data_IF_613592396849
#
_entry.id   IF_613592396849
#
_cell.length_a   1.000
_cell.length_b   1.000
_cell.length_c   1.000
_cell.angle_alpha   90.00
_cell.angle_beta   90.00
_cell.angle_gamma   90.00
#
_symmetry.space_group_name_H-M   'P 1'
#
loop_
_entity.id
_entity.type
_entity.pdbx_description
1 polymer ?
#
# COMPACT_ATOMS: atom_id res chain seq x y z
N UNK A 1 20.34 30.02 -4.89
CA UNK A 1 20.65 28.74 -5.42
C UNK A 1 19.47 27.79 -4.62
N UNK A 2 18.42 27.25 -5.44
CA UNK A 2 17.36 26.33 -4.42
C UNK A 2 18.55 24.82 -4.34
N UNK A 3 18.57 24.57 -3.43
CA UNK A 3 18.53 23.06 -2.84
C UNK A 3 17.89 22.61 -3.75
N UNK A 4 18.50 21.18 -4.63
CA UNK A 4 17.86 20.44 -5.55
C UNK A 4 17.09 19.29 -4.17
N UNK A 5 15.58 18.91 -4.60
CA UNK A 5 14.56 18.43 -4.06
C UNK A 5 14.74 16.69 -4.44
N UNK A 6 16.48 16.97 -3.95
CA UNK A 6 16.79 14.78 -3.82
C UNK A 6 16.74 14.19 -2.62
N UNK A 7 16.15 14.97 -1.88
CA UNK A 7 15.90 13.75 -0.79
C UNK A 7 15.03 12.32 -1.15
N UNK A 8 14.99 11.71 -0.80
CA UNK A 8 14.38 10.34 -1.02
C UNK A 8 12.80 10.53 0.05
N UNK A 9 12.11 10.21 -0.78
CA UNK A 9 10.42 10.58 -0.25
C UNK A 9 9.81 9.46 -1.21
N UNK A 10 8.26 9.67 -0.58
CA UNK A 10 6.82 8.65 -0.83
C UNK A 10 6.26 9.76 -2.03
N UNK A 11 6.79 9.10 -3.19
CA UNK A 11 5.98 9.51 -4.10
C UNK A 11 4.56 9.37 -4.43
N UNK A 12 4.20 7.89 -4.29
CA UNK A 12 2.84 7.90 -4.36
C UNK A 12 2.18 6.10 -3.47
N UNK A 13 1.42 6.41 -2.75
CA UNK A 13 0.47 4.87 -2.18
C UNK A 13 -1.02 4.88 -2.97
N UNK A 14 -0.75 3.44 -3.34
CA UNK A 14 -1.67 2.71 -4.32
C UNK A 14 -2.41 2.15 -3.07
N UNK A 15 -3.84 2.04 -2.98
CA UNK A 15 -4.68 0.48 -1.81
C UNK A 15 -5.54 0.55 -3.11
N UNK A 16 -5.31 -0.85 -3.50
CA UNK A 16 -6.69 -1.65 -4.38
C UNK A 16 -7.07 -2.85 -3.27
N UNK A 17 -8.51 -2.90 -3.99
CA UNK A 17 -9.06 -3.94 -2.76
C UNK A 17 -8.86 -3.88 -1.52
N UNK A 18 -7.96 -3.22 -0.82
CA UNK A 18 -7.49 -3.49 0.57
C UNK A 18 -8.50 -2.41 1.37
N UNK A 19 -8.42 -2.44 2.83
CA UNK A 19 -9.22 -2.04 3.78
C UNK A 19 -10.43 -1.92 3.43
N UNK A 20 -11.16 -0.54 3.08
CA UNK A 20 -12.58 -0.67 2.57
C UNK A 20 -12.34 -0.17 1.17
N UNK A 21 -11.38 0.09 0.74
CA UNK A 21 -11.18 1.12 -0.52
C UNK A 21 -11.25 0.10 -2.06
N UNK A 22 -11.72 0.50 -2.75
CA UNK A 22 -11.77 -0.57 -4.25
C UNK A 22 -10.58 0.10 -4.76
N UNK A 23 -10.31 1.61 -4.90
CA UNK A 23 -8.68 2.44 -5.47
C UNK A 23 -9.08 3.42 -4.49
N UNK A 24 -7.48 3.49 -3.95
CA UNK A 24 -7.13 4.82 -3.58
C UNK A 24 -5.82 5.14 -4.30
N UNK A 25 -5.56 6.20 -4.68
CA UNK A 25 -4.19 6.76 -5.26
C UNK A 25 -4.12 7.88 -4.01
N UNK A 26 -2.83 8.52 -3.67
CA UNK A 26 -2.21 9.53 -2.94
C UNK A 26 -0.78 9.48 -3.64
N UNK A 27 -0.75 11.05 -4.37
CA UNK A 27 0.95 11.61 -4.51
C UNK A 27 0.97 12.62 -3.53
N UNK A 28 2.03 12.18 -2.80
CA UNK A 28 2.02 13.13 -1.17
C UNK A 28 3.08 14.78 -2.28
N UNK A 29 2.47 15.62 -1.81
CA UNK A 29 3.35 16.89 -1.44
C UNK A 29 3.92 17.09 -0.53
N UNK A 30 4.54 18.05 -0.40
CA UNK A 30 5.31 19.05 0.70
C UNK A 30 4.60 18.80 2.05
N UNK A 31 2.97 18.65 2.07
CA UNK A 31 1.99 18.86 3.15
C UNK A 31 0.75 18.25 2.34
N UNK A 32 0.30 16.99 2.94
CA UNK A 32 -1.22 16.05 2.26
C UNK A 32 -1.66 15.82 3.29
N UNK A 33 -3.26 16.68 3.44
CA UNK A 33 -3.94 16.18 4.76
C UNK A 33 -4.88 14.97 3.60
N UNK A 34 -5.31 14.61 4.87
CA UNK A 34 -6.29 13.57 4.39
C UNK A 34 -7.87 13.90 5.29
N UNK A 35 -8.75 14.45 4.44
CA UNK A 35 -10.33 15.00 5.04
C UNK A 35 -11.03 14.09 4.38
N UNK A 36 -12.20 14.11 5.64
CA UNK A 36 -13.46 13.25 5.24
C UNK A 36 -14.50 13.16 6.54
N UNK A 37 -15.04 12.54 6.86
CA UNK A 37 -16.21 12.11 7.86
C UNK A 37 -15.43 10.91 8.99
N UNK A 38 -15.28 10.71 9.86
CA UNK A 38 -15.16 9.90 10.59
C UNK A 38 -15.59 8.29 10.69
N UNK A 39 -14.49 7.61 9.78
CA UNK A 39 -14.77 6.33 9.42
C UNK A 39 -14.53 6.31 8.04
N UNK A 40 -14.08 6.66 7.44
CA UNK A 40 -14.33 7.41 5.95
C UNK A 40 -12.92 6.42 5.54
N UNK A 41 -12.00 5.59 6.32
CA UNK A 41 -10.43 5.11 5.81
C UNK A 41 -9.23 6.30 5.87
N UNK A 42 -9.55 7.13 6.70
CA UNK A 42 -7.92 8.00 7.01
C UNK A 42 -7.21 7.40 7.57
N UNK A 43 -7.75 6.75 8.60
CA UNK A 43 -6.84 6.20 9.60
C UNK A 43 -6.46 4.90 9.17
N UNK A 44 -7.27 4.52 8.71
CA UNK A 44 -6.27 2.84 7.30
C UNK A 44 -5.33 3.47 6.68
N UNK A 45 -5.44 4.09 5.85
CA UNK A 45 -4.62 5.30 5.06
C UNK A 45 -3.52 4.93 5.82
N UNK A 46 -3.44 6.15 6.96
CA UNK A 46 -2.25 6.49 7.55
C UNK A 46 -1.74 5.07 7.76
N UNK A 47 -1.96 4.16 8.84
CA UNK A 47 -2.17 2.96 9.36
C UNK A 47 -0.69 2.11 8.32
N UNK A 48 -1.79 2.51 6.91
CA UNK A 48 -0.59 1.02 6.26
C UNK A 48 0.89 2.12 5.85
N UNK A 49 1.04 3.29 6.49
CA UNK A 49 2.08 3.29 6.13
C UNK A 49 3.37 2.56 6.80
N UNK A 50 2.61 1.91 8.18
CA UNK A 50 3.52 1.06 9.05
C UNK A 50 4.68 0.00 8.19
N UNK A 51 3.53 -0.75 7.23
CA UNK A 51 4.08 -1.57 6.39
C UNK A 51 5.12 -1.01 5.47
N UNK A 52 5.34 0.08 5.30
CA UNK A 52 6.69 1.12 4.82
C UNK A 52 7.53 1.17 5.50
N UNK A 53 7.14 1.54 7.01
CA UNK A 53 8.51 2.29 7.56
C UNK A 53 9.14 1.11 8.25
N UNK A 54 7.93 0.01 8.56
CA UNK A 54 8.69 -0.50 10.32
C UNK A 54 8.33 -2.21 9.25
N UNK A 55 7.19 -2.84 8.95
CA UNK A 55 7.06 -4.08 8.49
C UNK A 55 7.43 -5.07 9.62
N UNK A 56 6.85 -5.34 10.75
CA UNK A 56 7.03 -6.16 11.83
C UNK A 56 6.08 -6.17 12.66
N UNK A 57 5.08 -7.50 12.22
CA UNK A 57 4.17 -8.28 12.73
C UNK A 57 4.76 -9.01 14.31
N UNK A 58 5.50 -8.54 14.80
CA UNK A 58 5.87 -9.00 16.33
C UNK A 58 4.85 -8.08 17.44
N UNK A 59 4.45 -8.55 18.08
CA UNK A 59 3.71 -7.87 19.29
C UNK A 59 4.03 -6.41 20.01
N UNK A 60 3.44 -5.38 19.72
CA UNK A 60 3.97 -4.52 20.07
C UNK A 60 5.17 -3.50 19.25
N UNK A 61 5.49 -3.87 17.79
CA UNK A 61 6.30 -3.39 16.97
C UNK A 61 5.29 -2.56 16.04
N UNK A 62 4.63 -3.00 15.37
CA UNK A 62 3.25 -2.26 15.09
C UNK A 62 1.98 -2.20 15.33
N UNK A 63 1.57 -0.86 15.47
CA UNK A 63 0.31 -0.43 16.10
C UNK A 63 -0.94 -0.59 15.19
N UNK A 64 -1.60 -1.24 15.07
CA UNK A 64 -2.97 -1.43 14.42
C UNK A 64 -4.21 -1.17 15.59
N UNK A 65 -5.42 -0.55 15.26
CA UNK A 65 -6.46 -0.56 15.81
C UNK A 65 -7.08 -1.63 16.36
N UNK A 66 -6.98 -2.98 15.55
CA UNK A 66 -7.29 -4.34 15.84
C UNK A 66 -6.06 -5.01 16.34
N UNK A 67 -6.59 -6.28 16.59
CA UNK A 67 -4.68 -7.21 16.70
C UNK A 67 -4.69 -7.64 15.25
N UNK A 68 -3.28 -7.90 15.31
CA UNK A 68 -2.41 -8.05 14.14
C UNK A 68 -3.52 -8.98 13.26
N UNK A 69 -3.67 -9.99 13.64
CA UNK A 69 -4.64 -10.69 12.86
C UNK A 69 -5.78 -10.44 11.85
N UNK A 70 -6.64 -9.79 12.64
CA UNK A 70 -7.65 -8.82 12.22
C UNK A 70 -7.05 -7.77 11.51
N UNK A 71 -6.14 -6.93 11.66
CA UNK A 71 -5.77 -6.15 10.49
C UNK A 71 -4.91 -6.48 9.40
N UNK A 72 -4.23 -7.73 9.65
CA UNK A 72 -3.93 -8.16 8.34
C UNK A 72 -4.78 -8.55 7.25
N UNK A 73 -6.15 -9.05 7.75
CA UNK A 73 -7.40 -9.24 6.99
C UNK A 73 -8.12 -8.19 6.53
N UNK A 74 -7.68 -6.71 7.59
CA UNK A 74 -8.85 -5.58 6.66
C UNK A 74 -7.92 -4.99 5.87
N UNK A 75 -6.85 -5.30 5.57
CA UNK A 75 -5.36 -4.56 4.63
C UNK A 75 -5.47 -6.05 3.27
N UNK A 76 -5.75 -6.89 3.87
CA UNK A 76 -4.79 -7.71 2.77
C UNK A 76 -6.40 -9.01 2.52
N UNK A 77 -7.74 -8.38 2.28
CA UNK A 77 -8.73 -9.67 1.92
C UNK A 77 -8.40 -10.88 1.21
N UNK A 78 -7.85 -10.63 0.31
CA UNK A 78 -7.83 -11.63 -0.44
C UNK A 78 -6.66 -11.57 -1.55
N UNK A 79 -6.16 -12.19 -2.75
CA UNK A 79 -4.88 -12.25 -3.26
C UNK A 79 -5.57 -11.00 -4.82
N UNK A 80 -6.52 -10.54 -4.59
CA UNK A 80 -6.56 -9.20 -5.39
C UNK A 80 -6.53 -7.94 -4.48
N UNK A 81 -5.52 -7.62 -3.33
CA UNK A 81 -5.37 -6.88 -2.43
C UNK A 81 -3.72 -6.23 -2.78
N UNK A 82 -3.86 -5.24 -2.78
CA UNK A 82 -2.26 -4.33 -3.63
C UNK A 82 -2.60 -3.26 -2.89
N UNK A 83 -1.19 -3.42 -2.11
CA UNK A 83 -0.66 -1.98 -1.26
C UNK A 83 0.38 -1.56 -1.87
N UNK A 84 0.68 -0.40 -2.60
CA UNK A 84 1.92 -0.26 -3.41
C UNK A 84 2.56 1.49 -2.91
N UNK A 85 3.73 1.12 -2.81
CA UNK A 85 4.46 2.44 -2.21
C UNK A 85 5.41 3.04 -3.29
N UNK A 86 5.53 4.16 -4.15
CA UNK A 86 6.43 4.55 -4.83
C UNK A 86 7.24 5.05 -3.95
N UNK A 87 8.49 4.89 -4.03
CA UNK A 87 9.32 5.58 -3.39
C UNK A 87 10.77 6.32 -4.46
N UNK A 88 10.88 7.74 -4.27
CA UNK A 88 12.31 8.19 -5.17
C UNK A 88 13.12 7.96 -4.15
N UNK A 89 14.58 7.80 -5.10
CA UNK A 89 15.15 7.31 -3.91
C UNK A 89 16.49 9.04 -4.03
N UNK A 90 17.49 8.75 -3.34
CA UNK A 90 18.74 10.10 -3.54
C UNK A 90 19.18 10.07 -4.63
N UNK A 91 18.96 8.75 -6.03
CA UNK A 91 19.89 9.30 -7.00
C UNK A 91 18.48 9.88 -8.19
N UNK A 92 17.04 9.78 -7.78
CA UNK A 92 16.11 10.20 -8.46
C UNK A 92 15.15 8.76 -9.25
N UNK A 93 16.47 7.83 -8.68
CA UNK A 93 15.56 6.47 -9.43
C UNK A 93 14.32 6.36 -8.77
N UNK A 94 13.05 5.39 -9.23
CA UNK A 94 11.91 4.94 -8.53
C UNK A 94 11.92 3.65 -7.96
N UNK A 95 11.07 3.59 -7.13
CA UNK A 95 11.33 1.71 -6.70
C UNK A 95 9.85 1.93 -6.33
N UNK A 96 9.09 0.56 -6.63
CA UNK A 96 7.91 -0.02 -5.79
C UNK A 96 8.08 -0.58 -5.02
N UNK A 97 7.61 -0.47 -3.79
CA UNK A 97 7.20 -1.59 -2.59
C UNK A 97 6.16 -1.73 -2.19
N UNK A 98 5.93 -3.11 -2.67
CA UNK A 98 4.25 -3.55 -3.66
C UNK A 98 4.44 -4.87 -2.81
N UNK A 99 3.04 -4.78 -1.86
CA UNK A 99 2.15 -5.58 -1.70
C UNK A 99 1.31 -6.22 -2.08
N UNK A 100 0.90 -7.61 -1.82
CA UNK A 100 0.15 -8.21 -2.58
C UNK A 100 -0.17 -9.01 -1.66
N UNK A 101 -1.60 -9.29 -1.26
CA UNK A 101 -2.32 -9.95 -0.32
C UNK A 101 -2.31 -11.81 -1.00
N UNK A 102 -2.58 -12.47 0.34
CA UNK A 102 -2.43 -13.79 -0.16
C UNK A 102 -4.19 -14.88 -0.20
N UNK A 103 -4.64 -15.44 -0.63
CA UNK A 103 -5.45 -16.38 -0.17
C UNK A 103 -5.58 -16.86 0.93
N UNK A 104 -6.93 -17.03 1.67
CA UNK A 104 -7.36 -17.18 3.24
C UNK A 104 -6.49 -18.67 3.53
N UNK A 105 -5.89 -19.31 2.44
CA UNK A 105 -5.39 -20.87 2.22
C UNK A 105 -4.12 -20.48 2.79
N UNK A 106 -3.60 -19.00 2.62
CA UNK A 106 -2.13 -18.80 3.08
C UNK A 106 -1.80 -18.72 4.80
N UNK A 107 -0.66 -19.42 5.08
CA UNK A 107 -0.35 -18.99 5.81
C UNK A 107 -0.11 -17.57 6.58
N UNK A 108 0.83 -16.77 5.30
CA UNK A 108 1.45 -15.86 5.13
C UNK A 108 0.20 -14.94 4.57
N UNK A 109 0.30 -13.80 5.40
CA UNK A 109 -0.82 -12.47 5.11
C UNK A 109 -0.52 -11.84 3.61
N UNK A 110 1.03 -11.59 2.95
CA UNK A 110 1.06 -10.98 1.81
C UNK A 110 2.28 -11.18 1.04
N UNK A 111 2.63 -11.23 0.26
CA UNK A 111 3.65 -10.65 -0.99
C UNK A 111 4.68 -9.76 -0.38
N UNK A 112 5.52 -9.81 -0.31
CA UNK A 112 6.29 -8.52 -0.65
C UNK A 112 7.20 -8.34 -1.86
N UNK A 113 7.44 -7.49 -2.82
CA UNK A 113 8.23 -7.17 -3.62
C UNK A 113 8.93 -5.86 -3.86
N UNK A 114 9.89 -5.63 -4.01
CA UNK A 114 10.88 -4.48 -4.16
C UNK A 114 10.96 -4.47 -5.89
N UNK A 115 10.23 -3.43 -6.43
CA UNK A 115 10.67 -3.66 -7.69
C UNK A 115 11.23 -1.84 -8.50
N UNK A 116 12.46 -2.04 -9.54
CA UNK A 116 12.64 -0.61 -10.00
C UNK A 116 11.94 -0.16 -11.17
N UNK A 117 11.32 1.14 -10.96
CA UNK A 117 10.95 2.00 -11.83
C UNK A 117 9.75 2.85 -11.28
N UNK A 118 9.02 3.10 -12.44
CA UNK A 118 7.77 3.83 -11.43
C UNK A 118 6.24 3.17 -11.66
N UNK A 119 5.51 3.46 -10.90
CA UNK A 119 4.32 2.92 -10.74
C UNK A 119 3.65 2.96 -12.16
N UNK A 120 3.20 1.75 -12.70
CA UNK A 120 1.68 1.84 -13.67
C UNK A 120 0.67 1.28 -13.04
N UNK A 121 -0.67 1.91 -13.84
CA UNK A 121 -1.92 0.94 -13.48
C UNK A 121 -2.12 -0.40 -14.59
N UNK A 122 -1.09 -0.38 -15.62
CA UNK A 122 -1.00 -1.31 -16.56
C UNK A 122 -0.54 -2.93 -15.60
N UNK A 123 0.06 -2.90 -14.78
CA UNK A 123 0.41 -3.63 -13.78
C UNK A 123 -0.58 -4.50 -13.19
N UNK A 124 -1.73 -4.28 -13.36
CA UNK A 124 -2.79 -4.88 -12.54
C UNK A 124 -4.02 -5.46 -13.63
N UNK A 125 -3.90 -5.21 -14.81
CA UNK A 125 -4.70 -5.36 -16.01
C UNK A 125 -4.88 -6.81 -15.93
N UNK A 126 -3.89 -7.42 -15.62
CA UNK A 126 -4.13 -8.83 -15.76
C UNK A 126 -5.17 -9.67 -14.61
N UNK A 127 -5.47 -9.00 -13.28
CA UNK A 127 -6.31 -9.39 -12.29
C UNK A 127 -7.51 -8.92 -12.98
N UNK A 128 -8.30 -8.31 -13.78
CA UNK A 128 -9.48 -8.06 -13.82
C UNK A 128 -10.04 -9.03 -15.07
N UNK A 129 -9.32 -9.71 -16.02
CA UNK A 129 -9.41 -10.18 -16.71
C UNK A 129 -9.76 -11.74 -16.42
N UNK A 130 -9.66 -11.90 -14.83
CA UNK A 130 -9.76 -13.29 -14.19
C UNK A 130 -10.97 -13.12 -13.50
N UNK A 131 -11.19 -12.07 -12.99
CA UNK A 131 -12.79 -11.57 -12.35
C UNK A 131 -13.76 -11.67 -13.24
N UNK A 132 -13.55 -11.57 -14.38
CA UNK A 132 -14.55 -11.76 -15.67
C UNK A 132 -15.19 -13.32 -16.11
N UNK A 133 -13.79 -14.36 -15.74
CA UNK A 133 -14.34 -15.18 -16.37
C UNK A 133 -14.82 -16.18 -15.59
N UNK A 134 -15.33 -15.78 -14.72
CA UNK A 134 -16.16 -16.47 -13.33
C UNK A 134 -17.88 -16.41 -13.52
N UNK A 135 -18.44 -15.90 -14.34
CA UNK A 135 -19.56 -15.34 -14.97
C UNK A 135 -20.15 -16.88 -15.80
#
# INVERSE_FOLDING_TARGET
MRLRDQDPRLMRLVLINSCEADYVEIRPEQSTHLAGDNGDGKTAILNSLQLLMIDDWAPGVMHFPRDNKTSAMFYFPSNTSHIVYEIRDQLNDHHLIWYVGRTAASKEKYDRFVINGPFSQDMFLDDEKQSRSKD
#
